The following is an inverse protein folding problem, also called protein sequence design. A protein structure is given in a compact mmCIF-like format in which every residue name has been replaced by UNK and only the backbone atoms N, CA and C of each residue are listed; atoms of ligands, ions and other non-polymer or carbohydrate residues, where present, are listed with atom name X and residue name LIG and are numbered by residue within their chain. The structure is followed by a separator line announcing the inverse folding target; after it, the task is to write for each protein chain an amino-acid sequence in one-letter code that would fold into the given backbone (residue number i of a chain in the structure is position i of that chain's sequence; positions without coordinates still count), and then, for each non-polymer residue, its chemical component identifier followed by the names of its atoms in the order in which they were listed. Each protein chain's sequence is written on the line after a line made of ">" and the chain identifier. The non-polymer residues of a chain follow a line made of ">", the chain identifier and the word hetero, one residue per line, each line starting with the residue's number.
data_IF_227045304387
#
_entry.id   IF_227045304387
#
_cell.length_a   1.000
_cell.length_b   1.000
_cell.length_c   1.000
_cell.angle_alpha   90.00
_cell.angle_beta   90.00
_cell.angle_gamma   90.00
#
_symmetry.space_group_name_H-M   'P 1'
#
loop_
_entity.id
_entity.type
_entity.pdbx_description
1 polymer ?
#
# COMPACT_ATOMS: atom_id res chain seq x y z
N UNK A 1 -4.02 -15.70 -9.80
CA UNK A 1 -2.42 -14.68 -9.24
C UNK A 1 -2.44 -14.82 -7.72
N UNK A 2 -1.09 -15.07 -7.30
CA UNK A 2 -0.65 -14.33 -6.24
C UNK A 2 -0.21 -13.21 -5.72
N UNK A 3 -0.67 -12.07 -4.55
CA UNK A 3 -0.74 -10.58 -4.33
C UNK A 3 0.38 -11.41 -3.01
N UNK A 4 1.37 -10.80 -2.66
CA UNK A 4 1.87 -10.62 -1.72
C UNK A 4 2.36 -9.50 -1.08
N UNK A 5 1.59 -8.71 -0.03
CA UNK A 5 1.76 -7.41 0.56
C UNK A 5 2.26 -7.29 1.99
N UNK A 6 2.90 -6.02 2.34
CA UNK A 6 3.77 -6.13 3.68
C UNK A 6 3.00 -6.09 4.86
N UNK A 7 1.99 -5.62 4.66
CA UNK A 7 0.54 -5.29 6.31
C UNK A 7 -0.25 -5.64 5.84
N UNK A 8 -1.09 -5.53 7.35
CA UNK A 8 -2.58 -5.90 7.01
C UNK A 8 -3.48 -4.73 6.55
N UNK A 9 -3.25 -3.50 6.75
CA UNK A 9 -3.70 -2.43 5.83
C UNK A 9 -3.40 -2.15 4.10
N UNK A 10 -2.31 -3.12 4.27
CA UNK A 10 -1.80 -2.99 2.56
C UNK A 10 -2.93 -3.94 1.61
N UNK A 11 -3.22 -5.09 2.59
CA UNK A 11 -3.68 -6.17 2.47
C UNK A 11 -5.14 -5.66 1.94
N UNK A 12 -6.23 -4.84 2.80
CA UNK A 12 -7.30 -4.41 2.70
C UNK A 12 -7.47 -3.27 2.08
N UNK A 13 -6.29 -2.68 1.93
CA UNK A 13 -6.53 -1.42 0.74
C UNK A 13 -6.51 -1.74 -0.92
N UNK A 14 -5.56 -2.95 -0.79
CA UNK A 14 -5.18 -3.88 -2.04
C UNK A 14 -6.77 -4.54 -2.38
N UNK A 15 -7.17 -4.94 -1.20
CA UNK A 15 -8.99 -6.03 -1.72
C UNK A 15 -9.59 -4.84 -2.40
N UNK A 16 -9.84 -3.60 -1.17
CA UNK A 16 -10.96 -2.56 -1.78
C UNK A 16 -10.56 -2.03 -2.77
N UNK A 17 -9.31 -2.02 -3.53
CA UNK A 17 -9.41 -1.65 -5.07
C UNK A 17 -9.12 -2.58 -5.92
N UNK A 18 -9.12 -3.91 -5.65
CA UNK A 18 -9.25 -4.59 -6.51
C UNK A 18 -10.94 -5.12 -6.62
N UNK A 19 -11.87 -4.81 -5.97
CA UNK A 19 -13.26 -4.50 -5.75
C UNK A 19 -13.69 -3.38 -6.80
N UNK A 20 -13.05 -2.18 -6.21
CA UNK A 20 -13.37 -0.87 -7.56
C UNK A 20 -12.98 -1.45 -8.61
N UNK A 21 -11.74 -1.92 -9.07
CA UNK A 21 -11.53 -1.97 -10.34
C UNK A 21 -12.37 -2.69 -11.28
N UNK A 22 -12.34 -3.80 -10.16
CA UNK A 22 -13.77 -5.25 -10.86
C UNK A 22 -15.25 -4.44 -11.70
N UNK A 23 -15.46 -3.44 -11.13
CA UNK A 23 -16.57 -2.66 -11.22
C UNK A 23 -16.66 -1.81 -12.74
N UNK A 24 -14.97 -1.17 -13.04
CA UNK A 24 -14.97 0.34 -13.81
C UNK A 24 -14.00 -0.83 -15.06
N UNK A 25 -13.38 -2.08 -15.07
CA UNK A 25 -12.78 -2.32 -15.98
C UNK A 25 -13.33 -3.64 -16.96
N UNK A 26 -12.85 -3.09 -18.76
CA UNK A 26 -13.68 -4.48 -19.65
C UNK A 26 -13.78 -5.88 -18.79
N UNK A 27 -14.81 -6.26 -18.99
CA UNK A 27 -14.63 -7.76 -19.44
C UNK A 27 -13.98 -8.28 -19.41
N UNK A 28 -12.88 -8.25 -20.42
CA UNK A 28 -11.25 -9.15 -20.24
C UNK A 28 -10.72 -9.09 -19.68
N UNK A 29 -10.92 -7.93 -18.90
CA UNK A 29 -9.68 -8.10 -16.95
C UNK A 29 -10.99 -8.63 -16.10
N UNK A 30 -11.87 -8.85 -15.87
CA UNK A 30 -12.60 -9.04 -14.92
C UNK A 30 -11.90 -10.35 -14.45
N UNK A 31 -11.81 -11.75 -15.42
CA UNK A 31 -11.42 -12.83 -15.08
C UNK A 31 -10.32 -13.02 -14.30
N UNK A 32 -9.54 -12.33 -14.86
CA UNK A 32 -7.95 -11.89 -13.98
C UNK A 32 -8.00 -11.45 -12.48
N UNK A 33 -9.28 -10.83 -12.08
CA UNK A 33 -9.18 -10.09 -11.03
C UNK A 33 -10.41 -11.48 -10.40
N UNK A 34 -10.81 -12.34 -10.71
CA UNK A 34 -11.98 -13.16 -9.77
C UNK A 34 -10.69 -13.91 -9.07
N UNK A 35 -10.28 -14.00 -9.48
CA UNK A 35 -8.95 -15.82 -9.31
C UNK A 35 -7.83 -15.12 -8.64
N UNK A 36 -7.41 -14.23 -7.48
CA UNK A 36 -6.62 -13.97 -6.96
C UNK A 36 -6.84 -14.62 -5.22
N UNK A 37 -5.41 -14.59 -4.76
CA UNK A 37 -5.14 -15.18 -3.64
C UNK A 37 -4.14 -13.38 -2.69
N UNK A 38 -4.77 -13.27 -1.97
CA UNK A 38 -3.71 -12.12 -1.29
C UNK A 38 -2.97 -12.91 0.24
N UNK A 39 -2.07 -12.61 0.38
CA UNK A 39 -1.12 -12.77 1.90
C UNK A 39 -0.36 -11.68 2.35
N UNK A 40 -0.42 -11.64 3.50
CA UNK A 40 0.59 -10.49 4.25
C UNK A 40 2.13 -11.31 4.48
N UNK A 41 2.57 -10.51 4.71
CA UNK A 41 3.69 -10.48 5.21
C UNK A 41 3.73 -10.29 6.54
N UNK A 42 4.55 -10.70 7.71
CA UNK A 42 4.57 -9.92 8.87
C UNK A 42 6.08 -8.68 8.82
N UNK A 43 5.89 -8.26 7.83
CA UNK A 43 7.23 -7.03 7.68
C UNK A 43 8.17 -7.72 5.93
N UNK A 44 8.46 -6.70 5.81
CA UNK A 44 9.76 -6.52 5.08
C UNK A 44 10.43 -7.66 4.83
N UNK A 45 11.57 -7.69 5.49
CA UNK A 45 12.35 -9.13 5.51
C UNK A 45 11.75 -10.38 5.50
N UNK A 46 10.46 -10.62 5.54
CA UNK A 46 9.82 -11.67 6.02
C UNK A 46 9.35 -12.22 4.94
N UNK A 47 9.73 -12.55 3.80
CA UNK A 47 8.92 -13.31 2.36
C UNK A 47 9.23 -14.46 2.74
N UNK A 48 10.13 -15.08 3.41
CA UNK A 48 10.57 -16.83 3.45
C UNK A 48 9.20 -17.57 4.74
N UNK A 49 8.16 -16.12 4.83
CA UNK A 49 7.14 -16.89 6.15
C UNK A 49 5.94 -17.25 4.60
N UNK A 50 6.49 -16.56 3.67
CA UNK A 50 4.78 -17.21 2.33
C UNK A 50 5.72 -17.69 1.69
N UNK A 51 7.33 -18.69 1.50
CA UNK A 51 7.78 -19.12 1.05
C UNK A 51 6.83 -20.58 -0.11
N UNK A 52 6.13 -21.28 1.10
CA UNK A 52 5.26 -22.88 0.61
C UNK A 52 4.18 -21.98 -0.21
N UNK A 53 3.68 -20.72 0.03
CA UNK A 53 2.91 -20.26 -0.98
C UNK A 53 3.48 -19.39 -2.48
N UNK A 54 4.64 -19.16 -2.39
CA UNK A 54 5.24 -19.08 -3.55
C UNK A 54 5.45 -20.35 -4.56
N UNK A 55 5.92 -21.08 -3.58
CA UNK A 55 6.03 -22.48 -4.66
C UNK A 55 4.99 -22.72 -5.44
N UNK A 56 3.89 -22.56 -5.04
CA UNK A 56 2.49 -22.98 -5.30
C UNK A 56 2.15 -22.22 -6.62
N UNK A 57 2.67 -21.22 -6.74
CA UNK A 57 1.57 -19.59 -7.78
C UNK A 57 2.73 -19.94 -8.74
N UNK A 58 2.15 -19.56 -10.19
CA UNK A 58 3.34 -19.11 -10.87
C UNK A 58 3.54 -18.18 -11.64
N UNK A 59 2.02 -17.08 -11.00
CA UNK A 59 2.05 -15.83 -11.18
C UNK A 59 2.47 -15.12 -9.71
N UNK A 60 3.07 -14.39 -9.13
CA UNK A 60 3.47 -14.00 -8.33
C UNK A 60 3.49 -12.27 -8.15
N UNK A 61 2.71 -11.43 -7.84
CA UNK A 61 2.70 -9.84 -7.54
C UNK A 61 3.22 -9.73 -6.11
N UNK A 62 4.15 -8.62 -6.12
CA UNK A 62 4.85 -8.48 -4.88
C UNK A 62 4.67 -7.15 -4.32
N UNK A 63 3.60 -6.43 -3.34
CA UNK A 63 3.22 -5.09 -3.46
C UNK A 63 3.87 -4.57 -1.91
N UNK A 64 5.07 -3.65 -2.03
CA UNK A 64 5.62 -3.43 -0.54
C UNK A 64 5.76 -1.95 -0.89
N UNK A 65 5.76 -1.35 0.77
CA UNK A 65 6.25 -0.12 0.45
C UNK A 65 7.66 0.32 -0.05
N UNK A 66 8.12 0.99 -0.39
CA UNK A 66 9.55 1.90 -1.21
C UNK A 66 10.36 2.31 -0.25
N UNK A 67 9.28 2.58 1.35
CA UNK A 67 9.91 3.37 2.44
C UNK A 67 10.60 4.94 2.51
N UNK A 68 12.13 5.02 2.46
CA UNK A 68 12.83 5.99 2.72
C UNK A 68 14.13 6.18 1.30
N UNK A 69 14.14 4.93 0.33
CA UNK A 69 15.06 4.20 -0.60
C UNK A 69 14.30 3.02 -1.52
N UNK A 70 14.00 3.61 -2.23
CA UNK A 70 13.35 2.39 -3.64
C UNK A 70 14.00 1.36 -4.21
N UNK A 71 15.85 1.42 -4.27
CA UNK A 71 16.46 0.97 -4.81
C UNK A 71 16.84 -0.60 -3.95
N UNK A 72 16.83 0.12 -2.49
CA UNK A 72 17.05 -0.54 -1.21
C UNK A 72 16.38 -1.25 -1.20
N UNK A 73 14.99 -1.03 -0.78
CA UNK A 73 13.36 -2.08 -0.72
C UNK A 73 13.70 -2.71 -1.47
N UNK A 74 13.88 -2.66 -3.21
CA UNK A 74 13.84 -3.94 -4.59
C UNK A 74 14.99 -4.71 -4.04
N UNK A 75 16.19 -3.83 -4.13
CA UNK A 75 17.08 -4.93 -3.75
C UNK A 75 16.51 -5.67 -2.70
N UNK A 76 16.44 -5.45 -1.64
CA UNK A 76 15.80 -6.39 -0.30
C UNK A 76 15.10 -7.55 -0.44
N UNK A 77 13.92 -7.22 -1.67
CA UNK A 77 13.23 -7.86 -2.10
C UNK A 77 13.28 -9.34 -3.31
N UNK A 78 14.61 -8.80 -4.08
CA UNK A 78 15.01 -9.75 -4.41
C UNK A 78 16.38 -10.21 -4.04
N UNK A 79 17.00 -10.10 -2.94
CA UNK A 79 17.69 -10.47 -2.46
C UNK A 79 17.42 -12.08 -1.69
N UNK A 80 16.36 -11.82 -1.19
CA UNK A 80 15.05 -12.53 -0.17
C UNK A 80 14.73 -13.25 -1.38
N UNK A 81 14.19 -12.97 -2.35
CA UNK A 81 14.03 -14.15 -3.81
C UNK A 81 14.79 -14.93 -3.66
N UNK A 82 16.09 -14.72 -4.18
CA UNK A 82 17.52 -15.43 -4.70
C UNK A 82 17.60 -16.25 -3.42
N UNK A 83 17.71 -16.15 -2.07
CA UNK A 83 17.75 -16.47 -0.87
C UNK A 83 17.01 -17.81 -0.82
N UNK A 84 15.62 -17.91 -1.31
CA UNK A 84 14.89 -18.72 -1.10
C UNK A 84 15.37 -20.02 -2.70
N UNK A 85 15.68 -19.26 -3.61
CA UNK A 85 15.84 -19.78 -4.89
C UNK A 85 16.06 -18.85 -5.98
N UNK A 86 17.21 -19.45 -7.26
CA UNK A 86 17.33 -18.41 -8.37
C UNK A 86 15.23 -18.63 -9.21
N UNK A 87 15.34 -19.81 -9.29
CA UNK A 87 13.30 -19.92 -10.13
C UNK A 87 12.70 -19.42 -9.89
N UNK A 88 12.65 -18.29 -8.39
CA UNK A 88 11.73 -17.33 -7.55
C UNK A 88 11.57 -15.93 -8.65
N UNK A 89 12.74 -15.26 -8.41
CA UNK A 89 12.52 -14.01 -9.32
C UNK A 89 12.19 -13.98 -10.47
N UNK A 90 12.32 -14.95 -11.76
CA UNK A 90 11.68 -15.02 -12.90
C UNK A 90 9.96 -14.94 -13.14
N UNK A 91 9.33 -15.19 -11.97
CA UNK A 91 7.94 -15.59 -11.60
C UNK A 91 7.22 -14.13 -11.07
N UNK A 92 8.37 -13.53 -9.85
CA UNK A 92 7.34 -12.33 -9.28
C UNK A 92 7.65 -11.37 -9.64
N UNK A 93 7.18 -10.55 -9.93
CA UNK A 93 6.96 -9.04 -10.13
C UNK A 93 6.61 -7.87 -8.82
N UNK A 94 7.61 -7.05 -9.12
CA UNK A 94 7.82 -6.34 -7.74
C UNK A 94 7.04 -4.89 -8.10
N UNK A 95 6.10 -4.52 -7.26
CA UNK A 95 5.63 -2.97 -7.58
C UNK A 95 5.81 -2.52 -5.86
N UNK A 96 6.63 -1.15 -5.95
CA UNK A 96 6.94 -0.02 -4.49
C UNK A 96 5.96 1.01 -4.30
N UNK A 97 5.08 0.95 -3.24
CA UNK A 97 4.42 2.02 -3.08
C UNK A 97 5.14 3.22 -2.92
N UNK A 98 4.86 4.40 -3.50
CA UNK A 98 3.06 4.56 -3.70
C UNK A 98 3.10 4.46 -5.26
N UNK A 99 4.25 4.67 -5.81
CA UNK A 99 3.69 4.69 -7.84
C UNK A 99 4.08 3.93 -8.60
N UNK A 100 5.06 2.82 -7.97
CA UNK A 100 6.44 2.15 -8.31
C UNK A 100 7.74 3.19 -9.11
N UNK A 101 7.80 4.28 -8.71
CA UNK A 101 9.28 4.99 -8.96
C UNK A 101 9.69 6.08 -7.88
N UNK A 102 8.67 6.21 -6.95
CA UNK A 102 9.07 7.15 -5.41
C UNK A 102 9.02 6.81 -4.56
N UNK A 103 10.00 7.33 -3.55
CA UNK A 103 9.85 6.65 -2.37
C UNK A 103 8.69 7.26 -1.42
N UNK A 104 7.93 6.32 -0.85
CA UNK A 104 7.27 6.49 -0.08
C UNK A 104 6.19 5.20 0.30
N UNK A 105 5.20 4.98 1.05
CA UNK A 105 4.24 4.10 1.69
C UNK A 105 2.99 4.05 1.23
N UNK A 106 2.06 3.28 1.34
CA UNK A 106 0.91 3.17 1.21
C UNK A 106 0.06 4.65 2.06
N UNK A 107 0.50 5.32 2.99
CA UNK A 107 -0.29 6.61 3.13
C UNK A 107 0.08 7.53 2.16
N UNK A 108 1.13 7.31 1.38
CA UNK A 108 1.80 8.78 0.61
C UNK A 108 0.75 8.28 -0.81
N UNK A 109 0.73 6.94 -0.94
CA UNK A 109 -0.85 6.91 -2.40
C UNK A 109 -2.11 7.25 -1.51
N UNK A 110 -2.56 7.17 -0.24
CA UNK A 110 -3.61 7.45 0.31
C UNK A 110 -3.86 8.71 0.20
N UNK A 111 -2.45 9.83 0.90
CA UNK A 111 -2.67 11.42 0.41
C UNK A 111 -3.05 11.73 -1.02
N UNK A 112 -2.58 10.95 -1.72
CA UNK A 112 -2.52 11.46 -3.51
C UNK A 112 -4.09 11.50 -4.07
N UNK A 113 -4.55 10.20 -3.39
CA UNK A 113 -6.18 10.05 -4.09
C UNK A 113 -6.98 10.04 -3.24
N UNK A 114 -6.84 10.84 -1.93
CA UNK A 114 -7.92 11.58 -0.80
C UNK A 114 -8.67 12.12 -1.70
N UNK A 115 -10.19 12.37 -1.70
CA UNK A 115 -10.94 13.41 -2.62
C UNK A 115 -10.87 14.94 -1.44
N UNK A 116 -10.69 15.01 -0.21
CA UNK A 116 -11.03 16.26 0.41
C UNK A 116 -9.54 16.55 1.06
N UNK A 117 -8.54 16.89 0.05
CA UNK A 117 -7.35 17.34 0.27
C UNK A 117 -7.40 18.28 1.33
N UNK A 118 -8.50 19.37 1.75
CA UNK A 118 -8.32 19.90 2.37
C UNK A 118 -8.20 20.13 4.25
N UNK A 119 -8.83 18.91 4.49
CA UNK A 119 -8.72 18.12 5.52
C UNK A 119 -7.36 17.34 5.93
N UNK A 120 -6.75 16.86 4.73
CA UNK A 120 -5.09 16.60 4.87
C UNK A 120 -4.22 17.93 5.07
N UNK A 121 -4.90 18.74 4.65
CA UNK A 121 -4.07 20.08 4.87
C UNK A 121 -4.24 20.96 6.42
N UNK A 122 -5.32 20.67 6.86
CA UNK A 122 -5.91 20.89 8.18
C UNK A 122 -4.71 19.87 9.16
N UNK A 123 -4.86 18.68 9.20
CA UNK A 123 -3.81 17.69 9.66
C UNK A 123 -1.91 18.80 9.73
N UNK A 124 -2.04 18.74 8.63
CA UNK A 124 -0.75 19.69 8.31
C UNK A 124 -0.34 20.75 9.47
N UNK A 125 -1.43 21.78 8.83
CA UNK A 125 -1.61 22.82 9.99
C UNK A 125 -1.34 22.13 11.61
N UNK A 126 -1.89 21.52 11.97
CA UNK A 126 -2.02 21.04 13.02
C UNK A 126 -0.43 20.32 13.82
N UNK A 127 0.02 19.95 12.95
CA UNK A 127 1.54 19.37 12.85
C UNK A 127 2.40 20.49 13.72
N UNK A 128 1.90 21.49 12.11
CA UNK A 128 2.64 22.44 12.41
C UNK A 128 2.83 23.54 14.11
N UNK A 129 1.46 23.62 14.58
CA UNK A 129 1.29 23.99 15.51
C UNK A 129 2.14 23.40 16.65
N UNK A 130 1.85 22.14 16.60
CA UNK A 130 2.96 20.90 17.80
C UNK A 130 4.65 21.61 17.27
N UNK A 131 4.56 21.54 16.24
CA UNK A 131 6.40 21.56 16.57
C UNK A 131 6.50 23.47 16.71
N UNK A 132 5.32 24.09 16.86
CA UNK A 132 6.37 25.35 17.50
C UNK A 132 5.78 25.21 19.06
N UNK A 133 4.83 24.76 19.60
CA UNK A 133 4.93 24.36 21.07
C UNK A 133 6.01 23.80 21.32
N UNK A 134 6.66 22.85 20.60
CA UNK A 134 7.72 21.87 21.27
C UNK A 134 8.52 22.60 21.32
N UNK A 135 9.10 23.76 21.03
CA UNK A 135 10.21 24.55 20.86
C UNK A 135 10.24 24.96 22.35
N UNK A 136 9.21 25.58 23.10
CA UNK A 136 9.00 25.51 24.56
C UNK A 136 8.41 24.23 25.67
N UNK A 137 8.28 23.07 24.70
CA UNK A 137 8.21 21.98 25.60
C UNK A 137 8.20 20.70 24.70
N UNK A 138 9.52 20.07 24.74
CA UNK A 138 10.40 19.10 24.61
C UNK A 138 9.48 17.99 24.76
N UNK A 139 8.46 17.79 25.73
CA UNK A 139 7.89 16.54 25.81
C UNK A 139 6.61 16.47 24.83
N UNK A 140 6.33 17.63 23.92
CA UNK A 140 5.62 17.51 22.84
C UNK A 140 6.06 16.45 21.68
N UNK A 141 5.08 15.14 21.48
CA UNK A 141 5.90 14.62 20.31
C UNK A 141 4.82 15.06 19.00
N UNK A 142 5.19 14.71 17.93
CA UNK A 142 4.61 14.73 16.44
C UNK A 142 4.02 13.96 16.31
N UNK A 143 3.05 13.76 15.86
CA UNK A 143 2.12 12.56 14.96
C UNK A 143 2.79 11.65 14.14
N UNK A 144 2.62 10.21 14.25
CA UNK A 144 3.31 9.88 13.04
C UNK A 144 2.68 9.97 11.31
N UNK A 145 3.18 10.26 10.55
CA UNK A 145 2.48 9.92 9.24
C UNK A 145 1.36 9.30 8.90
N UNK A 146 1.51 8.00 9.51
CA UNK A 146 -0.14 6.99 9.79
C UNK A 146 -1.45 8.02 10.04
N UNK A 147 -1.22 8.70 11.27
CA UNK A 147 -2.22 9.53 11.88
C UNK A 147 -2.55 10.48 10.94
N UNK A 148 -1.86 10.67 9.83
CA UNK A 148 -2.88 11.70 9.04
C UNK A 148 -3.88 11.28 8.71
N UNK A 149 -3.54 10.06 7.53
CA UNK A 149 -4.44 9.23 7.70
C UNK A 149 -5.56 8.87 8.00
N UNK A 150 -5.29 8.30 9.71
CA UNK A 150 -6.41 8.07 10.61
C UNK A 150 -7.18 9.31 10.59
N UNK A 151 -6.90 10.75 11.19
CA UNK A 151 -7.38 11.63 11.21
C UNK A 151 -8.51 12.07 9.75
N UNK A 152 -7.84 11.53 8.84
CA UNK A 152 -8.72 12.09 7.28
C UNK A 152 -9.53 11.31 7.39
N UNK A 153 -9.38 9.57 7.66
CA UNK A 153 -10.95 8.81 7.72
C UNK A 153 -11.52 9.37 8.83
N UNK A 154 -10.78 9.97 10.17
CA UNK A 154 -11.66 9.97 11.33
C UNK A 154 -12.76 11.08 11.15
N UNK A 155 -12.47 12.17 9.87
CA UNK A 155 -13.28 13.09 10.02
C UNK A 155 -15.07 12.82 9.21
N UNK A 156 -15.10 11.86 8.53
CA UNK A 156 -15.68 10.94 7.85
C UNK A 156 -16.66 10.19 8.98
N UNK A 157 -16.39 10.21 10.64
CA UNK A 157 -16.81 9.55 11.33
C UNK A 157 -16.85 8.34 11.28
N UNK A 158 -15.54 7.68 10.57
CA UNK A 158 -15.15 6.04 10.61
C UNK A 158 -13.90 6.04 11.86
N UNK A 159 -14.93 5.59 13.25
CA UNK A 159 -14.09 5.08 14.42
C UNK A 159 -13.57 3.70 14.21
N UNK A 160 -12.39 3.71 13.57
CA UNK A 160 -11.19 3.06 13.44
C UNK A 160 -9.94 2.87 14.87
N UNK A 161 -10.54 2.11 15.67
CA UNK A 161 -9.63 2.09 16.33
C UNK A 161 -7.90 1.46 15.71
N UNK A 162 -6.92 1.55 16.04
CA UNK A 162 -5.53 1.25 15.75
C UNK A 162 -5.64 -0.08 14.94
N UNK A 163 -6.42 -1.43 15.73
CA UNK A 163 -6.87 -2.42 15.41
C UNK A 163 -7.49 -2.53 14.15
N UNK A 164 -8.61 -1.84 14.06
CA UNK A 164 -9.48 -1.93 13.20
C UNK A 164 -10.32 -0.67 11.57
N UNK A 165 -8.38 -0.29 11.83
CA UNK A 165 -8.84 0.38 10.93
C UNK A 165 -9.25 0.37 9.11
N UNK A 166 -10.06 0.71 8.83
CA UNK A 166 -10.45 0.12 7.76
C UNK A 166 -10.53 1.56 6.39
N UNK A 167 -10.09 1.24 5.57
CA UNK A 167 -9.73 2.00 4.61
C UNK A 167 -11.21 2.16 3.61
N UNK A 168 -11.82 3.56 3.14
CA UNK A 168 -13.13 3.21 2.92
C UNK A 168 -12.98 4.39 1.37
N UNK A 169 -13.14 3.12 0.42
CA UNK A 169 -12.92 3.69 -1.21
C UNK A 169 -14.21 4.91 -1.31
N UNK A 170 -15.07 5.02 -0.69
CA UNK A 170 -16.07 6.31 -1.01
C UNK A 170 -15.42 7.92 -0.93
N UNK A 171 -14.37 7.63 -0.04
CA UNK A 171 -13.02 9.06 0.19
C UNK A 171 -11.95 9.05 -0.39
N UNK A 172 -12.02 7.86 -1.61
CA UNK A 172 -11.17 8.11 -2.27
C UNK A 172 -11.21 8.46 -3.86
N UNK A 173 -10.43 8.88 -4.44
CA UNK A 173 -10.24 8.81 -5.96
C UNK A 173 -9.39 7.63 -6.46
N UNK A 174 -10.36 6.82 -6.50
CA UNK A 174 -10.04 5.29 -7.02
C UNK A 174 -9.99 5.24 -8.66
N UNK A 175 -10.27 6.31 -9.37
CA UNK A 175 -9.81 6.40 -10.93
C UNK A 175 -8.28 7.71 -10.99
N UNK A 176 -8.02 7.84 -9.64
CA UNK A 176 -7.31 8.85 -10.17
C UNK A 176 -5.74 8.58 -10.74
N UNK A 177 -5.39 9.44 -11.97
CA UNK A 177 -4.39 8.81 -12.68
C UNK A 177 -3.09 8.51 -11.62
N UNK A 178 -3.12 8.85 -10.42
CA UNK A 178 -1.50 8.53 -9.71
C UNK A 178 -2.02 6.87 -9.10
N UNK A 179 -3.20 5.99 -9.42
CA UNK A 179 -3.11 4.71 -9.26
C UNK A 179 -3.03 4.44 -10.53
N UNK A 180 -2.37 4.89 -11.95
CA UNK A 180 -2.88 4.03 -13.09
C UNK A 180 -1.28 3.28 -13.05
N UNK A 181 -0.01 3.48 -12.26
CA UNK A 181 0.73 2.29 -12.12
C UNK A 181 0.36 0.93 -11.63
N UNK A 182 -0.44 0.96 -10.23
CA UNK A 182 -0.86 0.23 -10.04
C UNK A 182 -2.19 -0.05 -10.41
N UNK A 183 -2.97 -0.07 -11.23
CA UNK A 183 -3.84 -0.42 -12.09
C UNK A 183 -3.12 -0.82 -13.36
N UNK A 184 -2.57 -0.93 -13.90
CA UNK A 184 -1.57 -1.68 -14.80
C UNK A 184 -0.70 -2.69 -14.72
N UNK A 185 -0.02 -2.56 -13.10
CA UNK A 185 0.63 -3.37 -12.51
C UNK A 185 0.26 -4.56 -12.07
N UNK A 186 -1.65 -4.31 -11.34
CA UNK A 186 -2.60 -5.66 -11.17
C UNK A 186 -3.01 -6.05 -12.55
N UNK A 187 -3.16 -5.67 -13.60
CA UNK A 187 -3.94 -6.23 -14.76
C UNK A 187 -3.20 -6.87 -16.04
N UNK A 188 -1.71 -5.97 -15.74
CA UNK A 188 -0.55 -6.85 -17.41
C UNK A 188 -0.22 -8.18 -16.17
N UNK A 189 0.12 -8.99 -17.56
CA UNK A 189 0.91 -10.21 -17.64
C UNK A 189 1.76 -10.35 -18.37
N UNK A 190 2.84 -9.83 -18.02
CA UNK A 190 3.95 -10.69 -18.51
C UNK A 190 3.68 -12.40 -18.71
#
# INVERSE_FOLDING_TARGET
>A
MLIIVEGHTDKDFIELYIKRLYSIVDEKYKEKLKSYKIVKTDGVCKLKSVETEIRKHEQIKIIFDADTDFEDSKSNIIKQLEDMGSNFSSKCEIFLMPNNKDNGTLEILLENIAKEKVLLTCFDNYKECLKKLQKDNQNIKLPAKKSKIYAYFHSFGFKNGIKDFKINGDMLDCQSNYLQPLKNFLLDTN
#
